data_IF_460480218975
#
_entry.id   IF_460480218975
#
_cell.length_a   1.000
_cell.length_b   1.000
_cell.length_c   1.000
_cell.angle_alpha   90.00
_cell.angle_beta   90.00
_cell.angle_gamma   90.00
#
_symmetry.space_group_name_H-M   'P 1'
#
loop_
_entity.id
_entity.type
_entity.pdbx_description
1 polymer ?
#
# COMPACT_ATOMS: atom_id res chain seq x y z
N UNK A 1 17.24 15.17 -112.10
CA UNK A 1 16.20 15.74 -112.05
C UNK A 1 15.31 14.58 -111.12
N UNK A 2 14.91 15.15 -109.92
CA UNK A 2 14.35 14.82 -109.36
C UNK A 2 12.92 13.86 -108.72
N UNK A 3 12.86 12.56 -108.72
CA UNK A 3 11.45 12.18 -107.81
C UNK A 3 11.66 11.93 -106.65
N UNK A 4 10.40 11.79 -105.58
CA UNK A 4 10.32 11.93 -104.46
C UNK A 4 10.10 10.48 -104.08
N UNK A 5 10.59 9.87 -103.38
CA UNK A 5 9.80 8.60 -102.68
C UNK A 5 10.11 8.36 -101.06
N UNK A 6 8.84 8.95 -100.91
CA UNK A 6 8.18 8.73 -99.15
C UNK A 6 8.45 7.56 -98.99
N UNK A 7 9.51 6.93 -98.30
CA UNK A 7 9.14 5.96 -97.35
C UNK A 7 9.38 5.89 -95.89
N UNK A 8 7.87 5.43 -95.06
CA UNK A 8 7.61 5.32 -94.10
C UNK A 8 8.58 4.99 -93.06
N UNK A 9 8.43 5.19 -92.01
CA UNK A 9 9.71 4.95 -91.01
C UNK A 9 9.35 3.60 -90.47
N UNK A 10 10.58 2.43 -89.85
CA UNK A 10 9.93 1.07 -89.06
C UNK A 10 9.26 1.68 -87.41
N UNK A 11 8.82 0.42 -86.87
CA UNK A 11 8.38 0.51 -85.66
C UNK A 11 9.71 -0.20 -84.97
N UNK A 12 9.92 -0.09 -83.66
CA UNK A 12 9.93 -0.41 -82.68
C UNK A 12 8.65 -0.59 -81.75
N UNK A 13 9.18 -1.80 -80.43
CA UNK A 13 8.41 -2.39 -79.61
C UNK A 13 8.28 -1.36 -77.95
N UNK A 14 7.07 -1.43 -77.38
CA UNK A 14 7.40 -1.30 -76.23
C UNK A 14 7.96 -0.37 -75.16
N UNK A 15 7.21 0.40 -74.47
CA UNK A 15 7.33 0.03 -73.23
C UNK A 15 5.49 0.75 -72.60
N UNK A 16 4.59 -0.16 -71.88
CA UNK A 16 3.49 0.35 -71.01
C UNK A 16 4.15 1.08 -70.04
N UNK A 17 3.57 2.30 -69.98
CA UNK A 17 3.51 3.11 -68.39
C UNK A 17 1.84 3.36 -68.26
N UNK A 18 1.17 2.49 -67.17
CA UNK A 18 -0.30 2.76 -66.56
C UNK A 18 -0.11 4.37 -66.05
N UNK A 19 -1.02 4.74 -66.01
CA UNK A 19 -1.60 6.18 -65.68
C UNK A 19 -1.81 6.22 -64.26
N UNK A 20 -1.03 6.16 -63.17
CA UNK A 20 -0.93 6.65 -61.60
C UNK A 20 -1.44 7.11 -61.67
N UNK A 21 -3.16 7.33 -61.01
CA UNK A 21 -3.21 8.74 -59.86
C UNK A 21 -2.44 8.73 -58.59
N UNK A 22 -2.43 9.83 -58.42
CA UNK A 22 -1.34 10.41 -57.04
C UNK A 22 -1.86 9.84 -55.44
N UNK A 23 -1.50 8.43 -55.40
CA UNK A 23 -2.05 8.55 -53.64
C UNK A 23 -1.23 9.16 -52.72
N UNK A 24 -1.87 9.97 -52.18
CA UNK A 24 -1.30 10.58 -50.82
C UNK A 24 -1.56 9.86 -49.96
N UNK A 25 -0.41 9.53 -49.05
CA UNK A 25 -0.90 9.21 -47.51
C UNK A 25 -0.92 9.66 -46.54
N UNK A 26 -1.60 10.76 -46.45
CA UNK A 26 -1.58 11.39 -44.78
C UNK A 26 -1.76 10.39 -44.22
N UNK A 27 -0.81 10.01 -43.23
CA UNK A 27 -0.51 9.73 -41.84
C UNK A 27 -1.88 10.27 -41.12
N UNK A 28 -2.78 9.75 -40.80
CA UNK A 28 -3.61 10.36 -39.93
C UNK A 28 -3.08 10.21 -38.66
N UNK A 29 -3.56 11.32 -37.50
CA UNK A 29 -2.86 11.28 -36.28
C UNK A 29 -4.10 10.19 -35.87
N UNK A 30 -3.57 9.12 -34.80
CA UNK A 30 -4.54 8.17 -34.40
C UNK A 30 -5.76 9.11 -33.78
N UNK A 31 -6.71 8.87 -34.01
CA UNK A 31 -7.73 9.48 -33.30
C UNK A 31 -8.14 9.79 -31.72
N UNK A 32 -8.37 10.42 -31.37
CA UNK A 32 -7.64 10.75 -29.54
C UNK A 32 -9.27 10.37 -28.81
N UNK A 33 -9.31 9.38 -27.68
CA UNK A 33 -10.13 8.75 -27.25
C UNK A 33 -10.73 10.24 -26.35
N UNK A 34 -12.31 10.31 -26.97
CA UNK A 34 -13.14 11.69 -25.88
C UNK A 34 -13.13 11.10 -24.92
N UNK A 35 -13.82 11.70 -23.52
CA UNK A 35 -14.15 11.60 -22.54
C UNK A 35 -15.32 10.47 -22.43
N UNK A 36 -16.64 10.90 -23.34
CA UNK A 36 -17.92 10.32 -23.42
C UNK A 36 -17.61 8.81 -24.28
N UNK A 37 -16.87 8.73 -25.73
CA UNK A 37 -16.41 7.70 -26.02
C UNK A 37 -15.82 6.29 -25.34
N UNK A 38 -14.76 6.82 -24.13
CA UNK A 38 -14.26 6.68 -23.35
C UNK A 38 -15.09 5.50 -22.12
N UNK A 39 -16.18 6.67 -21.64
CA UNK A 39 -17.40 6.52 -20.90
C UNK A 39 -18.24 5.31 -21.68
N UNK A 40 -18.52 5.29 -22.32
CA UNK A 40 -19.49 4.51 -23.66
C UNK A 40 -18.89 3.06 -23.72
N UNK A 41 -17.39 2.86 -23.89
CA UNK A 41 -16.47 1.86 -23.73
C UNK A 41 -16.62 1.46 -22.85
N UNK A 42 -16.61 1.94 -21.69
CA UNK A 42 -16.37 1.05 -20.35
C UNK A 42 -17.73 0.40 -19.70
N UNK A 43 -18.46 1.39 -20.02
CA UNK A 43 -20.57 0.67 -20.10
C UNK A 43 -20.41 -0.55 -21.11
N UNK A 44 -20.53 -0.59 -22.62
CA UNK A 44 -20.56 -1.36 -23.01
C UNK A 44 -19.60 -2.76 -23.12
N UNK A 45 -18.42 -2.68 -22.49
CA UNK A 45 -17.80 -3.07 -21.84
C UNK A 45 -18.24 -4.53 -20.73
N UNK A 46 -18.77 -3.29 -19.68
CA UNK A 46 -18.95 -3.97 -18.83
C UNK A 46 -19.87 -4.69 -18.94
N UNK A 47 -21.27 -4.45 -19.97
CA UNK A 47 -22.48 -5.32 -20.03
C UNK A 47 -22.11 -6.61 -20.53
N UNK A 48 -20.98 -6.87 -21.69
CA UNK A 48 -20.65 -8.01 -21.86
C UNK A 48 -20.27 -9.03 -21.09
N UNK A 49 -18.88 -8.40 -20.34
CA UNK A 49 -18.39 -9.09 -19.70
C UNK A 49 -18.99 -9.32 -18.30
N UNK A 50 -20.00 -8.64 -17.47
CA UNK A 50 -20.82 -9.19 -16.70
C UNK A 50 -21.53 -10.34 -17.19
N UNK A 51 -22.20 -10.33 -18.45
CA UNK A 51 -23.35 -11.30 -19.36
C UNK A 51 -22.37 -12.44 -19.80
N UNK A 52 -21.01 -12.27 -19.50
CA UNK A 52 -20.02 -13.55 -19.46
C UNK A 52 -19.66 -14.34 -18.18
N UNK A 53 -20.35 -13.84 -17.12
CA UNK A 53 -19.95 -14.27 -15.89
C UNK A 53 -18.64 -13.74 -15.55
N UNK A 54 -18.33 -12.49 -15.62
CA UNK A 54 -16.48 -11.98 -15.96
C UNK A 54 -15.32 -12.91 -16.59
N UNK A 55 -16.07 -13.30 -17.50
CA UNK A 55 -14.82 -14.04 -18.44
C UNK A 55 -14.42 -13.14 -19.70
N UNK A 56 -13.69 -13.41 -20.33
CA UNK A 56 -12.47 -12.67 -21.45
C UNK A 56 -14.07 -12.47 -23.30
N UNK A 57 -13.95 -11.41 -23.10
CA UNK A 57 -14.53 -11.08 -24.49
C UNK A 57 -13.60 -11.85 -25.81
N UNK A 58 -14.90 -12.79 -26.81
CA UNK A 58 -13.82 -13.34 -27.73
C UNK A 58 -13.91 -11.83 -28.82
N UNK A 59 -13.31 -12.75 -30.25
CA UNK A 59 -13.41 -11.34 -31.18
C UNK A 59 -14.98 -10.78 -31.72
N UNK A 60 -16.16 -11.49 -31.89
CA UNK A 60 -17.51 -11.50 -31.91
C UNK A 60 -17.92 -10.37 -30.72
N UNK A 61 -17.70 -10.69 -29.84
CA UNK A 61 -18.21 -9.54 -28.75
C UNK A 61 -17.59 -8.61 -28.68
N UNK A 62 -16.13 -8.83 -28.91
CA UNK A 62 -15.32 -7.31 -29.22
C UNK A 62 -15.81 -6.38 -30.13
N UNK A 63 -16.70 -7.00 -31.67
CA UNK A 63 -17.38 -6.32 -32.53
C UNK A 63 -18.67 -5.54 -32.20
N UNK A 64 -19.57 -6.63 -31.57
CA UNK A 64 -20.89 -6.20 -30.91
C UNK A 64 -20.29 -4.86 -29.54
N UNK A 65 -19.63 -4.98 -28.81
CA UNK A 65 -18.86 -3.59 -28.38
C UNK A 65 -18.69 -2.40 -28.47
N UNK A 66 -17.95 -2.36 -29.79
CA UNK A 66 -17.73 -1.28 -30.87
C UNK A 66 -19.30 -0.79 -31.54
N UNK A 67 -19.55 -1.75 -32.05
CA UNK A 67 -21.32 -1.24 -32.64
C UNK A 67 -21.83 -0.64 -31.59
N UNK A 68 -21.70 -0.98 -30.33
CA UNK A 68 -22.78 -0.21 -29.27
C UNK A 68 -22.25 0.65 -28.91
N UNK A 69 -20.56 0.73 -28.64
CA UNK A 69 -19.95 2.48 -28.37
C UNK A 69 -20.20 3.44 -30.01
N UNK A 70 -19.86 2.55 -30.98
CA UNK A 70 -20.87 3.39 -32.24
C UNK A 70 -21.97 3.95 -32.03
N UNK A 71 -22.84 3.33 -31.63
CA UNK A 71 -24.64 3.90 -31.47
C UNK A 71 -24.30 4.81 -30.62
N UNK A 72 -24.04 4.72 -29.39
CA UNK A 72 -24.05 5.45 -28.07
C UNK A 72 -23.24 6.64 -28.91
N UNK A 73 -22.40 6.64 -29.48
CA UNK A 73 -21.89 8.24 -30.01
C UNK A 73 -22.44 8.64 -31.10
N UNK A 74 -23.58 8.38 -31.60
CA UNK A 74 -24.68 8.55 -32.77
C UNK A 74 -23.30 8.65 -34.29
N UNK A 75 -23.06 7.34 -34.35
CA UNK A 75 -22.32 6.63 -35.28
C UNK A 75 -21.22 7.89 -36.28
N UNK A 76 -20.94 8.50 -35.59
CA UNK A 76 -19.77 9.49 -36.08
C UNK A 76 -18.82 8.59 -37.09
N UNK A 77 -18.50 9.55 -38.34
CA UNK A 77 -17.84 8.84 -38.99
C UNK A 77 -16.39 8.27 -39.11
N UNK A 78 -15.70 8.24 -37.75
CA UNK A 78 -14.74 8.23 -37.04
C UNK A 78 -14.49 6.99 -35.65
N UNK A 79 -15.74 6.30 -35.77
CA UNK A 79 -16.21 5.67 -34.64
C UNK A 79 -14.78 4.59 -34.91
N UNK A 80 -14.34 4.12 -33.48
CA UNK A 80 -13.17 2.89 -33.03
C UNK A 80 -13.42 1.83 -33.03
N UNK A 81 -12.96 0.98 -34.06
CA UNK A 81 -12.53 -0.61 -34.04
C UNK A 81 -12.77 -1.43 -32.92
N UNK A 82 -13.42 -2.75 -33.44
CA UNK A 82 -12.98 -3.31 -31.82
C UNK A 82 -11.05 -3.57 -31.49
N UNK A 83 -10.91 -3.59 -32.49
CA UNK A 83 -9.77 -3.54 -31.54
C UNK A 83 -9.13 -2.72 -30.90
N UNK A 84 -9.16 -1.46 -31.43
CA UNK A 84 -9.11 -0.35 -30.84
C UNK A 84 -10.03 -0.48 -29.26
N UNK A 85 -11.18 -0.52 -29.44
CA UNK A 85 -11.96 -0.88 -27.96
C UNK A 85 -11.44 -1.71 -26.95
N UNK A 86 -10.53 -2.86 -28.02
CA UNK A 86 -9.93 -3.90 -26.87
C UNK A 86 -8.77 -3.44 -26.33
N UNK A 87 -7.53 -2.81 -26.91
CA UNK A 87 -6.18 -2.33 -26.69
C UNK A 87 -6.51 -1.00 -25.56
N UNK A 88 -7.58 0.01 -26.31
CA UNK A 88 -7.98 0.96 -24.65
C UNK A 88 -8.49 0.26 -23.66
N UNK A 89 -9.52 -0.20 -24.00
CA UNK A 89 -10.05 -1.11 -22.57
C UNK A 89 -8.62 -2.44 -21.50
N UNK A 90 -7.87 -2.57 -22.15
CA UNK A 90 -6.70 -3.29 -21.64
C UNK A 90 -6.19 -2.24 -21.20
N UNK A 91 -5.30 -0.94 -21.60
CA UNK A 91 -4.97 0.04 -20.92
C UNK A 91 -5.32 0.89 -19.94
N UNK A 92 -6.78 0.94 -19.72
CA UNK A 92 -8.01 1.24 -18.97
C UNK A 92 -7.42 0.68 -17.51
N UNK A 93 -7.56 -0.91 -17.83
CA UNK A 93 -7.25 -1.75 -16.87
C UNK A 93 -6.33 -2.39 -16.12
N UNK A 94 -5.14 -1.68 -16.81
CA UNK A 94 -3.73 -2.07 -16.44
C UNK A 94 -3.63 -0.46 -15.45
N UNK A 95 -3.83 0.56 -15.97
CA UNK A 95 -3.52 1.78 -15.63
C UNK A 95 -4.42 2.06 -13.92
N UNK A 96 -5.89 1.75 -14.44
CA UNK A 96 -6.60 1.41 -12.43
C UNK A 96 -6.12 0.47 -11.69
N UNK A 97 -5.61 -0.55 -12.43
CA UNK A 97 -4.61 -1.94 -11.28
C UNK A 97 -3.80 -1.09 -10.71
N UNK A 98 -2.63 -0.93 -11.74
CA UNK A 98 -1.18 -0.07 -10.85
C UNK A 98 -1.65 0.77 -10.23
N UNK A 99 -2.42 1.96 -10.41
CA UNK A 99 -3.39 2.81 -9.81
C UNK A 99 -3.40 2.49 -7.68
N UNK A 100 -4.44 1.58 -8.24
CA UNK A 100 -5.11 0.92 -6.80
C UNK A 100 -3.70 0.19 -5.67
N UNK A 101 -2.67 -0.26 -6.68
CA UNK A 101 -1.76 -1.12 -6.00
C UNK A 101 -0.62 -0.05 -5.03
N UNK A 102 -0.92 1.67 -6.09
CA UNK A 102 -0.06 2.33 -5.59
C UNK A 102 -0.93 2.95 -3.92
N UNK A 103 -1.99 3.34 -4.20
CA UNK A 103 -2.84 3.30 -3.18
C UNK A 103 -2.80 2.81 -1.61
N UNK A 104 -2.90 1.04 -2.17
CA UNK A 104 -2.19 0.39 -0.58
C UNK A 104 -1.42 0.38 -0.24
N UNK A 105 0.07 1.10 -1.03
CA UNK A 105 1.37 0.75 0.02
C UNK A 105 1.10 2.15 0.64
N UNK A 106 0.70 3.26 0.29
CA UNK A 106 0.56 4.25 0.95
C UNK A 106 -0.25 4.66 2.19
N UNK A 107 -1.18 3.57 2.14
CA UNK A 107 -2.38 3.45 3.50
C UNK A 107 -1.27 2.45 4.11
N UNK A 108 -0.69 1.15 3.53
CA UNK A 108 0.52 0.80 4.66
C UNK A 108 1.68 1.25 5.19
N UNK A 109 2.16 2.17 3.93
CA UNK A 109 2.96 3.27 5.16
C UNK A 109 3.16 4.05 6.00
N UNK A 110 1.52 4.47 5.98
CA UNK A 110 0.82 5.17 6.61
C UNK A 110 0.75 4.73 8.42
N UNK A 111 -0.12 3.26 8.02
CA UNK A 111 -0.24 2.89 8.98
C UNK A 111 0.71 2.27 10.21
N UNK A 112 1.98 1.58 9.26
CA UNK A 112 3.21 1.26 10.06
C UNK A 112 3.50 2.48 10.58
N UNK A 113 3.39 3.84 10.08
CA UNK A 113 4.31 5.04 11.08
C UNK A 113 3.36 5.25 12.40
N UNK A 114 1.99 4.92 12.37
CA UNK A 114 0.80 5.29 13.28
C UNK A 114 1.41 4.38 14.38
N UNK A 115 1.34 2.82 14.62
CA UNK A 115 1.65 1.86 15.13
C UNK A 115 3.17 2.21 15.86
N UNK A 116 4.27 2.70 15.19
CA UNK A 116 5.05 3.12 15.48
C UNK A 116 5.53 3.95 16.35
N UNK A 117 4.57 5.33 16.60
CA UNK A 117 4.34 6.22 17.37
C UNK A 117 3.64 5.80 18.60
N UNK A 118 2.55 5.04 18.39
CA UNK A 118 2.09 3.99 19.26
C UNK A 118 2.40 2.90 20.21
N UNK A 119 3.82 2.58 19.72
CA UNK A 119 4.28 1.45 20.28
C UNK A 119 5.26 2.45 21.62
N UNK A 120 6.00 3.64 20.88
CA UNK A 120 7.22 4.39 21.08
C UNK A 120 6.31 5.07 22.73
N UNK A 121 5.54 5.22 22.71
CA UNK A 121 4.09 6.02 23.66
C UNK A 121 4.39 4.53 24.46
N UNK A 122 3.37 3.98 24.42
CA UNK A 122 3.29 2.90 25.83
C UNK A 122 4.33 2.45 26.01
N UNK A 123 6.22 2.14 25.18
CA UNK A 123 7.30 1.91 25.88
C UNK A 123 7.40 2.83 27.04
N UNK A 124 7.48 4.24 26.74
CA UNK A 124 7.68 5.41 27.61
C UNK A 124 7.01 5.16 28.89
N UNK A 125 6.04 5.06 28.61
CA UNK A 125 4.35 5.14 30.06
C UNK A 125 5.05 3.74 30.98
N UNK A 126 5.31 2.39 30.67
CA UNK A 126 5.79 1.59 31.01
C UNK A 126 7.24 1.73 31.62
N UNK A 127 8.03 2.57 30.93
CA UNK A 127 9.25 2.44 31.54
C UNK A 127 9.48 3.24 32.76
N UNK A 128 8.58 4.49 32.70
CA UNK A 128 8.09 5.33 33.65
C UNK A 128 7.41 4.62 35.04
N UNK A 129 6.63 3.72 34.52
CA UNK A 129 5.86 2.90 35.75
C UNK A 129 6.91 2.19 36.60
N UNK A 130 7.86 1.56 35.87
CA UNK A 130 8.86 0.79 36.08
C UNK A 130 10.33 1.56 37.31
N UNK A 131 10.25 2.66 36.95
CA UNK A 131 11.43 3.60 37.46
C UNK A 131 10.39 4.12 38.46
N UNK A 132 8.90 4.88 38.69
CA UNK A 132 8.50 5.08 39.68
C UNK A 132 8.88 3.96 40.88
N UNK A 133 8.39 2.36 40.47
CA UNK A 133 8.28 1.55 41.47
C UNK A 133 9.50 1.44 42.06
N UNK A 134 10.58 1.39 41.04
CA UNK A 134 12.00 0.57 41.42
C UNK A 134 12.32 2.29 42.89
N UNK A 135 11.82 3.39 42.23
CA UNK A 135 12.34 4.37 43.25
C UNK A 135 11.71 4.21 44.46
N UNK A 136 10.42 4.08 44.65
CA UNK A 136 9.75 3.97 45.59
C UNK A 136 9.95 2.43 46.23
N UNK A 137 10.74 1.53 45.87
CA UNK A 137 10.94 -0.14 46.69
C UNK A 137 12.45 0.32 47.57
N UNK A 138 13.36 1.51 46.56
CA UNK A 138 14.41 1.97 47.47
C UNK A 138 14.23 2.30 48.77
N UNK A 139 13.07 3.64 48.36
CA UNK A 139 12.50 4.09 49.29
C UNK A 139 12.06 3.23 50.81
N UNK A 140 11.22 2.52 50.36
CA UNK A 140 10.89 1.54 51.64
C UNK A 140 11.98 0.37 52.48
N UNK A 141 12.65 -0.11 51.25
CA UNK A 141 13.62 -0.66 51.87
C UNK A 141 14.61 0.13 52.71
N UNK A 142 14.75 1.35 52.67
CA UNK A 142 15.93 2.42 53.68
C UNK A 142 15.02 2.34 54.48
N UNK A 143 13.47 3.03 54.51
CA UNK A 143 12.70 2.95 55.75
C UNK A 143 12.48 1.62 56.55
N UNK A 144 12.58 0.22 56.06
CA UNK A 144 12.44 -1.04 56.44
C UNK A 144 14.19 -0.85 57.23
N UNK A 145 15.17 -0.70 57.10
CA UNK A 145 16.06 -1.02 57.60
C UNK A 145 16.51 0.11 58.57
N UNK A 146 15.80 1.54 58.74
CA UNK A 146 15.72 2.68 59.75
C UNK A 146 14.95 2.17 61.29
N UNK A 147 13.57 1.53 60.41
CA UNK A 147 12.73 0.42 61.33
C UNK A 147 13.37 -0.48 62.09
N UNK A 148 14.35 -1.45 61.86
CA UNK A 148 15.06 -2.57 62.04
C UNK A 148 16.19 -1.98 63.71
N UNK A 149 17.03 -0.76 62.67
CA UNK A 149 17.95 -0.47 63.67
C UNK A 149 17.60 0.57 64.50
N UNK A 150 16.44 0.91 64.88
CA UNK A 150 15.89 1.71 66.58
C UNK A 150 15.07 0.04 67.14
N UNK A 151 14.68 -1.15 65.86
CA UNK A 151 13.97 -2.02 67.34
C UNK A 151 15.75 -2.34 67.95
N UNK A 152 15.82 -2.74 67.10
CA UNK A 152 17.34 -3.46 67.83
C UNK A 152 17.90 -2.68 69.18
N UNK A 153 17.98 -1.28 68.63
CA UNK A 153 18.20 -0.74 70.04
C UNK A 153 17.26 -0.51 71.27
N UNK A 154 16.04 -0.88 70.87
CA UNK A 154 14.82 -0.68 72.13
C UNK A 154 15.02 -2.24 72.41
N UNK A 155 15.32 -2.71 71.56
CA UNK A 155 15.81 -4.01 72.33
C UNK A 155 16.90 -5.00 73.16
N UNK A 156 17.95 -4.21 72.81
CA UNK A 156 19.51 -3.85 73.58
C UNK A 156 18.92 -3.50 74.93
N UNK A 157 18.01 -2.32 75.46
CA UNK A 157 17.80 -1.49 76.28
C UNK A 157 17.25 -2.20 77.30
N UNK A 158 15.88 -3.11 76.12
CA UNK A 158 15.19 -3.88 77.61
C UNK A 158 16.11 -4.98 77.63
N UNK A 159 16.89 -5.88 77.25
CA UNK A 159 17.52 -6.77 77.41
C UNK A 159 18.47 -6.50 78.94
N UNK A 160 19.47 -4.96 78.65
CA UNK A 160 20.22 -4.44 79.85
C UNK A 160 20.04 -4.60 81.13
N UNK A 161 18.08 -4.09 80.43
CA UNK A 161 17.11 -3.63 81.91
C UNK A 161 16.69 -4.93 82.43
N UNK A 162 16.43 -6.14 81.36
CA UNK A 162 16.24 -7.09 82.37
C UNK A 162 17.24 -8.20 83.25
N UNK A 163 18.09 -8.07 82.36
CA UNK A 163 19.87 -8.60 82.93
C UNK A 163 20.26 -7.98 83.99
N UNK A 164 19.78 -6.68 84.24
CA UNK A 164 20.43 -5.85 85.74
C UNK A 164 19.22 -6.54 86.80
N UNK A 165 17.77 -6.51 86.42
CA UNK A 165 17.20 -7.33 87.71
C UNK A 165 17.47 -8.62 88.14
N UNK A 166 17.45 -9.23 87.39
CA UNK A 166 17.81 -10.81 87.49
C UNK A 166 18.96 -11.20 88.27
N UNK A 167 20.24 -10.37 87.92
CA UNK A 167 22.10 -9.87 88.79
C UNK A 167 21.15 -9.94 90.05
N UNK A 168 20.03 -8.94 90.34
CA UNK A 168 19.64 -8.60 91.71
C UNK A 168 18.73 -9.79 92.31
N UNK A 169 18.44 -10.95 91.94
CA UNK A 169 17.53 -11.81 92.36
C UNK A 169 18.39 -12.88 92.61
N UNK A 170 19.51 -12.45 93.63
CA UNK A 170 20.49 -13.33 94.33
C UNK A 170 19.55 -14.05 95.74
N UNK A 171 19.06 -15.22 96.04
CA UNK A 171 18.63 -15.23 97.27
C UNK A 171 19.68 -15.43 98.22
N UNK A 172 19.39 -14.73 99.53
CA UNK A 172 20.13 -14.70 100.87
C UNK A 172 19.69 -16.41 101.62
N UNK A 173 20.93 -17.00 102.03
CA UNK A 173 20.58 -17.91 103.03
C UNK A 173 21.87 -18.33 103.65
N UNK A 174 22.65 -17.91 104.50
CA UNK A 174 22.62 -18.37 105.71
C UNK A 174 23.72 -19.10 106.62
N UNK A 175 24.48 -18.10 107.46
CA UNK A 175 25.06 -18.66 108.20
C UNK A 175 24.69 -20.02 109.25
N UNK A 176 25.79 -21.03 109.58
CA UNK A 176 25.99 -22.08 110.84
C UNK A 176 27.37 -22.11 111.02
N UNK A 177 27.47 -21.97 112.27
CA UNK A 177 28.76 -22.15 113.06
C UNK A 177 29.04 -23.59 112.86
N UNK A 178 30.56 -24.38 112.71
CA UNK A 178 31.19 -25.06 113.35
C UNK A 178 32.58 -25.09 113.14
#
# INVERSE_FOLDING_TARGET
MSQPSSSSTPTPQQQQQSLKTPSIPKKIPPIPWAHIETVNLIEAYQEKWYSLKRGQLKASQWEEVASDVAARCGFKELSKSATQCRHKMEKLRKRYRTEKQRGGRLLSELASVVRAFGEGFVKVENMKLEMMKEAEKHRIEMEKKRMEMIQESQRCIVDAIAKTFESNKKPKMTQEDS
#
